data_IF_798089781963
#
_entry.id   IF_798089781963
#
_cell.length_a   1.000
_cell.length_b   1.000
_cell.length_c   1.000
_cell.angle_alpha   90.00
_cell.angle_beta   90.00
_cell.angle_gamma   90.00
#
_symmetry.space_group_name_H-M   'P 1'
#
loop_
_entity.id
_entity.type
_entity.pdbx_description
1 polymer ?
#
# COMPACT_ATOMS: atom_id res chain seq x y z
N UNK A 1 -2.24 33.21 -7.49
CA UNK A 1 -2.54 31.56 -7.89
C UNK A 1 -3.05 31.15 -6.73
N UNK A 2 -4.52 30.71 -6.88
CA UNK A 2 -4.76 30.07 -5.53
C UNK A 2 -5.08 28.49 -5.73
N UNK A 3 -4.78 27.36 -5.03
CA UNK A 3 -4.52 26.19 -4.66
C UNK A 3 -5.19 25.60 -3.63
N UNK A 4 -6.75 25.14 -4.36
CA UNK A 4 -7.93 24.59 -3.70
C UNK A 4 -7.73 22.96 -3.81
N UNK A 5 -7.58 22.01 -2.50
CA UNK A 5 -7.41 20.49 -2.75
C UNK A 5 -8.91 20.41 -2.17
N UNK A 6 -9.63 19.27 -3.05
CA UNK A 6 -10.87 19.09 -3.24
C UNK A 6 -11.32 17.54 -2.41
N UNK A 7 -11.68 17.65 -1.65
CA UNK A 7 -11.83 16.04 -1.01
C UNK A 7 -12.48 15.31 -2.31
N UNK A 8 -12.74 13.65 -2.04
CA UNK A 8 -12.95 12.97 -3.48
C UNK A 8 -14.93 12.98 -3.17
N UNK A 9 -15.16 13.03 -1.67
CA UNK A 9 -16.55 13.06 -1.92
C UNK A 9 -17.31 14.58 -2.77
N UNK A 10 -16.45 15.43 -2.47
CA UNK A 10 -16.76 16.71 -3.30
C UNK A 10 -16.70 16.80 -4.75
N UNK A 11 -15.32 15.93 -5.27
CA UNK A 11 -15.34 15.51 -6.57
C UNK A 11 -16.45 14.45 -7.07
N UNK A 12 -17.09 14.09 -6.03
CA UNK A 12 -17.85 12.90 -6.65
C UNK A 12 -19.19 13.57 -6.78
N UNK A 13 -19.73 14.09 -6.11
CA UNK A 13 -20.66 15.27 -6.10
C UNK A 13 -21.10 16.09 -7.36
N UNK A 14 -19.53 16.82 -7.44
CA UNK A 14 -19.68 17.84 -8.73
C UNK A 14 -19.78 16.76 -10.32
N UNK A 15 -19.29 15.58 -10.11
CA UNK A 15 -19.27 14.96 -11.79
C UNK A 15 -20.80 14.68 -11.53
N UNK A 16 -21.55 14.45 -10.31
CA UNK A 16 -23.13 14.39 -10.59
C UNK A 16 -23.81 15.10 -9.85
N UNK A 17 -23.80 16.35 -10.53
CA UNK A 17 -24.51 17.59 -9.99
C UNK A 17 -25.98 16.98 -10.78
N UNK A 18 -26.03 16.38 -11.86
CA UNK A 18 -27.38 16.24 -12.68
C UNK A 18 -28.13 15.28 -11.86
N UNK A 19 -27.93 14.83 -10.83
CA UNK A 19 -28.28 13.66 -9.79
C UNK A 19 -29.16 14.64 -8.54
N UNK A 20 -28.69 15.98 -8.41
CA UNK A 20 -29.10 16.37 -7.25
C UNK A 20 -30.15 16.91 -7.16
N UNK A 21 -31.06 16.18 -6.17
CA UNK A 21 -32.43 16.44 -6.04
C UNK A 21 -33.03 18.01 -4.98
N UNK A 22 -31.79 18.39 -4.66
CA UNK A 22 -32.09 19.65 -3.79
C UNK A 22 -31.55 20.74 -4.58
N UNK A 23 -32.11 21.96 -5.04
CA UNK A 23 -32.31 22.40 -6.03
C UNK A 23 -30.95 23.91 -5.61
N UNK A 24 -31.09 24.09 -4.21
CA UNK A 24 -30.14 25.35 -3.70
C UNK A 24 -29.02 24.56 -3.82
N UNK A 25 -28.58 22.97 -2.96
CA UNK A 25 -27.45 22.63 -3.11
C UNK A 25 -26.87 22.28 -4.30
N UNK A 26 -27.68 22.21 -6.15
CA UNK A 26 -27.34 21.66 -6.87
C UNK A 26 -26.69 23.81 -7.69
N UNK A 27 -27.51 24.14 -7.15
CA UNK A 27 -27.18 26.23 -7.53
C UNK A 27 -25.30 26.08 -6.96
N UNK A 28 -25.25 25.59 -5.69
CA UNK A 28 -23.83 25.57 -4.98
C UNK A 28 -22.87 25.28 -5.66
N UNK A 29 -22.91 23.93 -6.05
CA UNK A 29 -21.89 22.82 -6.46
C UNK A 29 -21.69 23.72 -8.23
N UNK A 30 -22.96 23.99 -9.13
CA UNK A 30 -22.88 24.53 -10.25
C UNK A 30 -22.10 25.75 -9.86
N UNK A 31 -21.73 26.68 -8.78
CA UNK A 31 -21.22 27.47 -8.95
C UNK A 31 -19.44 26.92 -8.23
N UNK A 32 -19.56 26.12 -7.51
CA UNK A 32 -17.95 25.51 -7.62
C UNK A 32 -17.36 25.43 -8.70
N UNK A 33 -18.07 24.40 -9.48
CA UNK A 33 -17.79 24.27 -11.14
C UNK A 33 -17.17 25.03 -11.62
N UNK A 34 -17.80 26.21 -11.65
CA UNK A 34 -17.82 27.14 -12.68
C UNK A 34 -16.60 27.84 -12.24
N UNK A 35 -16.46 28.27 -10.75
CA UNK A 35 -15.03 28.31 -9.84
C UNK A 35 -14.08 28.28 -10.30
N UNK A 36 -14.12 26.56 -10.14
CA UNK A 36 -12.52 25.85 -10.45
C UNK A 36 -12.00 25.87 -11.59
N UNK A 37 -13.47 25.62 -12.91
CA UNK A 37 -13.04 25.68 -14.39
C UNK A 37 -13.22 26.97 -15.05
N UNK A 38 -12.70 28.39 -14.19
CA UNK A 38 -12.86 29.15 -14.78
C UNK A 38 -11.47 29.41 -15.26
N UNK A 39 -11.17 29.59 -16.64
CA UNK A 39 -9.75 30.45 -17.09
C UNK A 39 -9.33 32.01 -16.36
N UNK A 40 -10.35 32.58 -15.71
CA UNK A 40 -9.63 33.92 -15.29
C UNK A 40 -9.38 34.40 -13.89
N UNK A 41 -9.98 33.37 -13.12
CA UNK A 41 -9.38 33.19 -11.73
C UNK A 41 -8.39 31.69 -12.05
N UNK A 42 -7.26 32.12 -11.51
CA UNK A 42 -6.60 31.33 -11.48
C UNK A 42 -6.25 29.69 -10.02
N UNK A 43 -7.05 29.29 -10.26
CA UNK A 43 -7.35 28.21 -9.64
C UNK A 43 -6.42 26.67 -10.00
N UNK A 44 -5.58 26.27 -9.08
CA UNK A 44 -5.37 24.55 -9.49
C UNK A 44 -5.73 23.85 -8.69
N UNK A 45 -6.69 22.74 -8.90
CA UNK A 45 -7.47 21.78 -8.31
C UNK A 45 -6.48 20.62 -8.30
N UNK A 46 -5.35 20.28 -7.78
CA UNK A 46 -4.43 19.04 -7.46
C UNK A 46 -5.89 17.80 -7.42
N UNK A 47 -5.50 16.29 -8.31
CA UNK A 47 -5.91 15.38 -7.52
C UNK A 47 -4.65 14.46 -6.84
N UNK A 48 -4.85 13.50 -6.30
CA UNK A 48 -3.75 12.87 -5.12
C UNK A 48 -4.13 11.27 -5.29
N UNK A 49 -3.14 10.56 -4.52
CA UNK A 49 -3.08 9.36 -4.42
C UNK A 49 -4.67 8.73 -3.88
N UNK A 50 -5.13 9.30 -2.82
CA UNK A 50 -6.18 8.73 -2.15
C UNK A 50 -7.60 8.96 -2.96
N UNK A 51 -7.73 10.30 -3.94
CA UNK A 51 -8.77 9.86 -4.99
C UNK A 51 -8.36 8.40 -5.88
N UNK A 52 -7.41 8.30 -6.17
CA UNK A 52 -7.04 6.96 -7.13
C UNK A 52 -7.56 5.87 -6.32
N UNK A 53 -6.66 5.38 -5.38
CA UNK A 53 -7.08 4.33 -4.33
C UNK A 53 -8.83 4.35 -3.59
N UNK A 54 -9.48 5.50 -4.24
CA UNK A 54 -10.95 5.09 -3.53
C UNK A 54 -11.85 4.85 -4.91
N UNK A 55 -11.51 4.93 -6.50
CA UNK A 55 -11.35 4.89 -7.36
C UNK A 55 -11.17 3.17 -7.42
N UNK A 56 -10.29 3.14 -7.01
CA UNK A 56 -9.45 1.36 -7.19
C UNK A 56 -10.74 0.25 -6.24
N UNK A 57 -11.04 0.72 -4.84
CA UNK A 57 -11.93 -0.11 -4.16
C UNK A 57 -12.84 -0.17 -5.22
N UNK A 58 -13.46 0.86 -5.91
CA UNK A 58 -14.94 0.91 -6.93
C UNK A 58 -14.96 -0.08 -7.96
N UNK A 59 -13.50 0.29 -8.84
CA UNK A 59 -13.12 -1.12 -9.81
C UNK A 59 -13.07 -2.14 -9.42
N UNK A 60 -12.76 -2.79 -8.24
CA UNK A 60 -12.64 -4.09 -7.65
C UNK A 60 -14.05 -4.60 -7.34
N UNK A 61 -15.00 -3.57 -7.43
CA UNK A 61 -16.67 -3.97 -7.01
C UNK A 61 -17.03 -4.09 -8.41
N UNK A 62 -16.36 -4.05 -9.64
CA UNK A 62 -16.76 -4.62 -10.77
C UNK A 62 -17.25 -3.49 -11.21
N UNK A 63 -17.59 -2.02 -10.72
CA UNK A 63 -17.95 -0.51 -11.22
C UNK A 63 -16.98 0.39 -12.33
N UNK A 64 -16.21 -1.02 -13.59
CA UNK A 64 -15.64 -0.08 -14.36
C UNK A 64 -15.79 1.26 -15.23
N UNK A 65 -17.05 1.23 -15.77
CA UNK A 65 -17.49 2.06 -16.76
C UNK A 65 -17.61 3.62 -15.86
N UNK A 66 -18.45 3.40 -14.47
CA UNK A 66 -17.87 4.38 -13.44
C UNK A 66 -16.72 4.91 -13.20
N UNK A 67 -16.03 3.96 -12.94
CA UNK A 67 -14.64 4.50 -12.44
C UNK A 67 -13.87 5.27 -13.82
N UNK A 68 -14.07 5.14 -15.06
CA UNK A 68 -13.36 5.70 -16.37
C UNK A 68 -14.32 6.93 -16.29
N UNK A 69 -15.58 7.17 -15.90
CA UNK A 69 -16.11 8.28 -16.44
C UNK A 69 -15.60 9.22 -15.00
N UNK A 70 -15.57 9.11 -13.79
CA UNK A 70 -14.73 9.74 -12.97
C UNK A 70 -13.13 9.97 -13.12
N UNK A 71 -12.85 9.56 -13.65
CA UNK A 71 -11.24 9.32 -13.77
C UNK A 71 -11.02 10.49 -15.08
N UNK A 72 -12.21 10.79 -16.51
CA UNK A 72 -12.37 11.58 -17.01
C UNK A 72 -12.61 13.13 -16.64
N UNK A 73 -13.38 12.70 -15.30
CA UNK A 73 -14.04 14.53 -14.91
C UNK A 73 -12.77 14.51 -13.79
N UNK A 74 -12.05 14.02 -12.85
CA UNK A 74 -11.03 14.47 -12.35
C UNK A 74 -9.71 15.09 -13.53
N UNK A 75 -10.08 14.27 -14.32
CA UNK A 75 -8.55 14.95 -15.63
C UNK A 75 -9.77 16.70 -16.13
N UNK A 76 -10.81 16.61 -16.05
CA UNK A 76 -11.08 17.84 -16.33
C UNK A 76 -10.99 18.94 -15.64
N UNK A 77 -10.70 18.32 -14.27
CA UNK A 77 -11.24 19.56 -13.06
C UNK A 77 -9.93 20.02 -12.57
N UNK A 78 -8.88 18.83 -13.05
CA UNK A 78 -7.69 19.19 -12.08
C UNK A 78 -6.62 19.56 -13.57
N UNK A 79 -6.76 19.54 -14.49
CA UNK A 79 -6.03 19.85 -15.73
C UNK A 79 -4.74 18.71 -15.34
N UNK A 80 -5.02 17.47 -15.14
CA UNK A 80 -4.14 16.25 -14.86
C UNK A 80 -3.03 16.65 -13.78
N UNK A 81 -3.62 17.93 -13.06
CA UNK A 81 -2.20 18.22 -11.92
C UNK A 81 -2.58 17.03 -10.75
N UNK A 82 -1.82 16.54 -10.30
CA UNK A 82 -1.23 15.14 -9.22
C UNK A 82 -0.12 15.93 -8.35
N UNK A 83 -1.05 15.56 -6.99
CA UNK A 83 -0.11 15.64 -5.70
C UNK A 83 0.18 14.03 -5.15
N UNK A 84 1.56 14.20 -5.25
CA UNK A 84 1.69 13.03 -4.84
C UNK A 84 2.82 12.91 -3.82
N UNK A 85 3.09 12.01 -2.43
CA UNK A 85 3.70 12.10 -1.82
C UNK A 85 4.65 10.45 -1.83
N UNK A 86 5.94 10.11 -2.21
CA UNK A 86 6.35 8.90 -2.14
C UNK A 86 7.00 8.76 -1.01
N UNK A 87 7.45 7.49 -0.85
CA UNK A 87 8.38 6.95 0.45
C UNK A 87 9.34 7.59 0.07
N UNK A 88 9.59 7.96 1.50
CA UNK A 88 10.99 8.79 2.03
C UNK A 88 11.29 9.84 1.57
N UNK A 89 10.16 10.80 1.12
CA UNK A 89 10.22 12.13 1.05
C UNK A 89 8.82 12.36 2.41
N UNK A 90 9.86 13.56 3.12
CA UNK A 90 8.96 14.68 3.77
C UNK A 90 7.74 15.40 3.04
N UNK A 91 8.09 15.82 2.03
CA UNK A 91 7.57 17.20 1.04
C UNK A 91 6.15 16.14 0.18
N UNK A 92 5.02 16.39 -0.04
CA UNK A 92 4.40 16.51 -1.21
C UNK A 92 4.90 16.86 -2.31
N UNK A 93 5.06 15.84 -3.70
CA UNK A 93 5.74 16.86 -4.91
C UNK A 93 4.28 16.53 -5.67
N UNK A 94 4.59 18.24 -6.94
CA UNK A 94 3.11 18.27 -8.02
C UNK A 94 3.77 17.40 -8.76
N UNK A 95 2.83 16.68 -10.24
CA UNK A 95 2.93 16.41 -10.97
C UNK A 95 2.22 16.96 -12.17
N UNK A 96 2.14 16.57 -13.27
CA UNK A 96 1.12 16.94 -14.15
C UNK A 96 0.94 15.33 -14.92
N UNK A 97 0.19 14.22 -14.44
CA UNK A 97 0.01 12.76 -14.86
C UNK A 97 -1.67 12.72 -15.15
N UNK A 98 -2.01 12.04 -16.28
CA UNK A 98 -3.11 11.86 -16.92
C UNK A 98 -3.45 11.10 -15.51
N UNK A 99 -5.16 11.20 -14.86
CA UNK A 99 -5.40 9.74 -13.99
C UNK A 99 -5.88 9.27 -14.54
N UNK A 100 -6.03 8.73 -16.01
CA UNK A 100 -6.38 7.73 -16.73
C UNK A 100 -5.02 6.81 -16.61
N UNK A 101 -4.25 7.35 -16.90
CA UNK A 101 -2.51 6.33 -17.51
C UNK A 101 -2.05 6.20 -15.73
N UNK A 102 -2.31 7.37 -15.20
CA UNK A 102 -1.88 7.20 -13.47
C UNK A 102 -3.02 5.55 -12.99
N UNK A 103 -3.76 5.51 -13.29
CA UNK A 103 -4.40 4.86 -12.59
C UNK A 103 -4.61 3.35 -13.05
N UNK A 104 -4.42 3.40 -14.51
CA UNK A 104 -4.17 2.06 -15.44
C UNK A 104 -2.30 1.74 -14.82
N UNK A 105 -1.44 2.29 -14.72
CA UNK A 105 -0.39 2.31 -13.95
C UNK A 105 -0.31 1.77 -12.29
N UNK A 106 -1.41 2.20 -11.66
CA UNK A 106 -1.59 1.64 -10.24
C UNK A 106 -2.03 -0.13 -10.19
N UNK A 107 -2.90 0.10 -11.45
CA UNK A 107 -3.73 -1.62 -11.86
C UNK A 107 -2.26 -2.58 -11.84
N UNK A 108 -1.29 -2.45 -13.17
CA UNK A 108 -0.26 -2.74 -13.36
C UNK A 108 1.03 -3.71 -12.45
N UNK A 109 0.83 -2.14 -11.64
CA UNK A 109 2.21 -2.41 -9.78
C UNK A 109 0.85 -3.32 -9.07
N UNK A 110 -0.39 -3.05 -9.02
CA UNK A 110 -0.94 -4.24 -8.48
C UNK A 110 -0.83 -5.55 -8.79
N UNK A 111 -1.21 -5.63 -9.62
CA UNK A 111 -0.93 -6.99 -10.66
C UNK A 111 0.06 -7.88 -10.20
N UNK A 112 1.49 -7.03 -10.78
CA UNK A 112 2.73 -7.66 -10.63
C UNK A 112 3.45 -7.37 -9.20
N UNK A 113 2.36 -7.01 -7.86
CA UNK A 113 2.97 -7.54 -6.88
C UNK A 113 1.92 -8.10 -5.98
N UNK A 114 1.03 -8.59 -6.48
CA UNK A 114 0.01 -9.67 -6.55
C UNK A 114 1.03 -11.03 -6.83
N UNK A 115 1.82 -10.66 -7.92
CA UNK A 115 2.39 -11.71 -8.40
C UNK A 115 3.64 -12.27 -7.56
N UNK A 116 3.63 -11.34 -6.54
CA UNK A 116 4.59 -12.12 -5.38
C UNK A 116 3.92 -12.97 -4.15
N UNK A 117 3.23 -14.22 -5.28
CA UNK A 117 3.09 -15.45 -4.64
C UNK A 117 4.08 -16.86 -5.01
N UNK A 118 3.59 -17.52 -4.04
CA UNK A 118 4.04 -19.13 -4.09
C UNK A 118 4.15 -19.38 -5.54
N UNK A 119 3.04 -19.88 -5.90
CA UNK A 119 2.73 -19.83 -7.19
C UNK A 119 3.22 -18.73 -8.60
N UNK A 120 3.87 -17.92 -8.44
CA UNK A 120 4.30 -17.07 -9.13
C UNK A 120 5.53 -17.50 -9.69
N UNK A 121 6.33 -17.78 -7.75
CA UNK A 121 7.61 -18.40 -8.11
C UNK A 121 7.85 -19.56 -8.43
N UNK A 122 7.02 -20.48 -7.78
CA UNK A 122 6.70 -21.97 -8.68
C UNK A 122 6.78 -21.84 -10.05
N UNK A 123 6.26 -20.84 -10.73
CA UNK A 123 6.36 -20.93 -12.18
C UNK A 123 7.27 -20.68 -12.79
N UNK A 124 7.97 -19.33 -12.29
CA UNK A 124 9.02 -19.15 -12.76
C UNK A 124 10.36 -20.47 -12.51
N UNK A 125 10.20 -20.87 -11.44
CA UNK A 125 11.53 -21.38 -11.03
C UNK A 125 11.27 -23.10 -11.99
N UNK A 126 9.59 -23.56 -12.35
CA UNK A 126 9.39 -24.18 -13.51
C UNK A 126 10.50 -24.45 -14.25
N UNK A 127 10.60 -23.19 -15.11
CA UNK A 127 11.56 -22.85 -16.61
C UNK A 127 12.54 -22.94 -16.07
N UNK A 128 13.10 -23.27 -14.61
CA UNK A 128 15.04 -23.68 -14.70
C UNK A 128 14.30 -25.32 -14.35
N UNK A 129 13.74 -25.75 -13.64
CA UNK A 129 13.85 -27.41 -13.18
C UNK A 129 13.65 -27.84 -11.92
N UNK A 130 13.08 -26.36 -11.63
CA UNK A 130 12.91 -26.28 -9.79
C UNK A 130 11.47 -26.39 -9.75
N UNK A 131 10.54 -26.89 -10.30
CA UNK A 131 9.32 -26.57 -10.08
C UNK A 131 8.45 -27.14 -9.08
N UNK A 132 9.29 -28.31 -8.40
CA UNK A 132 8.86 -29.13 -7.13
C UNK A 132 9.44 -28.71 -6.01
N UNK A 133 10.55 -27.82 -6.06
CA UNK A 133 11.03 -26.92 -4.88
C UNK A 133 10.34 -27.08 -3.74
N UNK A 134 8.63 -26.48 -3.74
CA UNK A 134 7.74 -26.21 -2.98
C UNK A 134 7.19 -27.37 -2.24
N UNK A 135 6.73 -28.55 -2.87
CA UNK A 135 6.75 -30.17 -2.65
C UNK A 135 7.43 -30.85 -1.97
N UNK A 136 8.82 -30.19 -2.14
CA UNK A 136 10.21 -30.88 -1.34
C UNK A 136 9.85 -29.66 0.05
N UNK A 137 9.51 -28.55 0.33
CA UNK A 137 9.42 -28.04 1.20
C UNK A 137 8.03 -28.05 2.02
N UNK A 138 7.15 -28.88 1.76
CA UNK A 138 5.98 -29.39 2.44
C UNK A 138 6.35 -30.82 3.05
N UNK A 139 7.33 -31.66 2.48
CA UNK A 139 8.00 -32.42 3.29
C UNK A 139 8.84 -32.28 4.45
N UNK A 140 9.45 -31.21 4.56
CA UNK A 140 10.71 -31.14 5.38
C UNK A 140 10.11 -30.04 6.57
N UNK A 141 9.57 -31.17 8.06
CA UNK A 141 9.78 -30.07 9.05
C UNK A 141 10.03 -29.07 9.38
N UNK A 142 9.55 -28.22 9.65
CA UNK A 142 10.28 -26.37 10.45
C UNK A 142 10.95 -26.30 11.78
N UNK A 143 10.68 -27.44 12.30
CA UNK A 143 11.17 -27.37 13.83
C UNK A 143 11.24 -26.19 14.50
N UNK A 144 9.83 -25.28 14.56
CA UNK A 144 9.92 -24.08 15.39
C UNK A 144 9.02 -24.35 16.54
N UNK A 145 10.07 -24.59 18.01
CA UNK A 145 9.38 -25.01 19.34
C UNK A 145 8.42 -23.87 19.54
N UNK A 146 7.25 -23.97 18.82
CA UNK A 146 6.19 -22.39 19.58
C UNK A 146 6.08 -22.57 20.94
N UNK A 147 5.71 -23.61 21.82
CA UNK A 147 5.68 -23.47 23.46
C UNK A 147 6.96 -22.90 24.09
N UNK A 148 8.34 -22.81 23.52
CA UNK A 148 9.30 -21.91 23.99
C UNK A 148 9.34 -20.68 24.09
N UNK A 149 8.42 -19.93 23.10
CA UNK A 149 7.96 -18.33 22.83
C UNK A 149 6.90 -18.16 24.37
N UNK A 150 6.02 -19.31 24.99
CA UNK A 150 5.03 -18.85 26.24
C UNK A 150 3.69 -17.66 25.36
N UNK A 151 3.49 -16.97 26.36
CA UNK A 151 2.18 -16.16 26.73
C UNK A 151 3.50 -14.60 25.86
N UNK A 152 4.36 -14.49 25.35
CA UNK A 152 5.03 -13.57 24.85
C UNK A 152 4.73 -12.96 23.66
N UNK A 153 3.91 -11.74 23.83
CA UNK A 153 3.41 -10.73 23.25
C UNK A 153 4.37 -10.17 22.37
N UNK A 154 5.24 -11.24 21.11
CA UNK A 154 5.69 -10.90 20.04
C UNK A 154 5.14 -10.73 19.26
N UNK A 155 4.58 -9.45 18.30
CA UNK A 155 4.02 -9.62 17.04
C UNK A 155 4.12 -10.00 16.01
N UNK A 156 5.20 -10.80 15.70
CA UNK A 156 5.94 -11.34 15.01
C UNK A 156 5.42 -12.97 14.67
N UNK A 157 4.99 -13.23 16.19
CA UNK A 157 4.56 -14.70 16.02
C UNK A 157 3.18 -14.60 16.08
N UNK A 158 2.28 -13.78 16.46
CA UNK A 158 1.09 -13.64 15.57
C UNK A 158 0.97 -13.96 14.17
N UNK A 159 1.72 -13.33 13.38
CA UNK A 159 1.59 -13.56 11.90
C UNK A 159 1.89 -15.06 11.28
N UNK A 160 2.75 -16.04 12.17
CA UNK A 160 3.30 -17.20 12.06
C UNK A 160 1.58 -18.05 12.19
N UNK A 161 0.74 -18.11 11.15
CA UNK A 161 -0.60 -19.04 11.75
C UNK A 161 -0.73 -19.85 10.79
N UNK A 162 -0.23 -20.45 9.79
CA UNK A 162 -0.18 -21.49 9.24
C UNK A 162 0.78 -22.30 9.60
N UNK A 163 2.37 -21.89 10.06
CA UNK A 163 3.77 -22.53 11.17
C UNK A 163 2.59 -23.65 12.35
N UNK A 164 2.19 -22.31 12.33
CA UNK A 164 1.65 -22.56 14.19
C UNK A 164 0.91 -24.46 14.20
N UNK A 165 0.33 -23.83 12.97
CA UNK A 165 -0.78 -25.16 12.43
C UNK A 165 0.06 -26.78 11.66
N UNK A 166 0.80 -26.34 11.20
CA UNK A 166 1.54 -27.05 9.81
C UNK A 166 2.77 -27.35 10.28
N UNK A 167 3.62 -27.86 10.14
CA UNK A 167 5.07 -28.07 10.54
C UNK A 167 5.41 -28.49 9.60
N UNK A 168 5.76 -27.83 8.53
CA UNK A 168 6.47 -28.12 7.39
C UNK A 168 6.99 -26.49 7.21
N UNK A 169 8.04 -26.79 6.10
CA UNK A 169 9.19 -25.41 6.08
C UNK A 169 7.93 -24.25 5.12
N UNK A 170 7.15 -24.82 3.76
CA UNK A 170 6.34 -24.60 3.38
C UNK A 170 5.49 -23.89 3.89
N UNK A 171 4.62 -23.81 5.21
CA UNK A 171 3.88 -23.39 6.05
C UNK A 171 4.56 -21.92 6.45
N UNK A 172 6.11 -22.10 6.71
CA UNK A 172 6.70 -20.54 7.23
C UNK A 172 7.06 -19.85 6.24
N UNK A 173 6.85 -20.48 5.07
CA UNK A 173 7.39 -19.66 3.82
C UNK A 173 6.04 -18.75 2.96
N UNK A 174 5.01 -19.34 3.32
CA UNK A 174 3.10 -19.16 3.24
C UNK A 174 3.18 -17.49 4.54
N UNK A 175 3.63 -17.92 5.55
CA UNK A 175 3.27 -16.89 6.67
C UNK A 175 4.13 -15.53 6.56
N UNK A 176 5.44 -15.91 5.85
CA UNK A 176 6.05 -14.84 5.60
C UNK A 176 6.08 -13.80 4.33
N UNK A 177 5.36 -14.94 2.94
CA UNK A 177 4.69 -14.05 2.17
C UNK A 177 3.07 -12.83 2.86
N UNK A 178 2.58 -13.38 3.54
CA UNK A 178 1.78 -12.72 4.10
C UNK A 178 2.04 -11.88 4.78
N UNK A 179 3.15 -11.90 5.71
CA UNK A 179 3.55 -11.00 6.37
C UNK A 179 4.16 -9.58 5.64
N UNK A 180 4.32 -10.10 4.94
CA UNK A 180 5.21 -8.82 3.19
C UNK A 180 3.42 -8.08 2.76
N UNK A 181 2.54 -8.80 2.64
CA UNK A 181 1.53 -8.20 2.15
C UNK A 181 0.71 -7.72 2.92
N UNK A 182 1.11 -8.12 4.78
CA UNK A 182 -0.06 -7.03 5.48
C UNK A 182 1.01 -6.21 5.67
N UNK A 183 2.55 -5.98 5.64
CA UNK A 183 3.57 -4.65 6.18
C UNK A 183 2.93 -4.03 4.90
N UNK A 184 2.71 -4.21 3.54
CA UNK A 184 2.62 -3.53 2.79
C UNK A 184 1.26 -2.25 2.51
N UNK A 185 0.05 -3.27 2.55
CA UNK A 185 -1.43 -3.14 2.63
C UNK A 185 -2.13 -2.12 3.90
N UNK A 186 -1.07 -2.69 5.08
CA UNK A 186 -1.30 -2.30 6.50
C UNK A 186 -0.51 -1.45 6.74
N UNK A 187 -0.60 -0.04 7.26
CA UNK A 187 0.87 1.00 7.81
C UNK A 187 0.16 0.50 9.57
N UNK A 188 -0.84 0.18 10.08
CA UNK A 188 -1.06 -0.53 11.59
C UNK A 188 -0.19 -1.57 11.67
N UNK A 189 0.39 -2.64 10.97
CA UNK A 189 0.81 -3.99 10.71
C UNK A 189 2.26 -3.87 10.95
N UNK A 190 2.50 -2.58 9.92
CA UNK A 190 3.98 -2.27 10.02
C UNK A 190 4.51 -1.68 10.83
N UNK A 191 3.86 -0.75 11.66
CA UNK A 191 4.51 0.26 13.02
C UNK A 191 4.44 -0.99 13.89
N UNK A 192 3.55 -1.65 14.58
CA UNK A 192 3.62 -2.55 15.44
C UNK A 192 5.05 -3.70 14.87
N UNK A 193 5.17 -4.25 13.86
CA UNK A 193 6.11 -4.92 13.61
C UNK A 193 7.38 -3.98 14.16
N UNK A 194 7.47 -2.44 13.44
CA UNK A 194 8.37 -1.84 13.93
C UNK A 194 9.43 -1.76 15.11
N UNK A 195 8.04 -1.39 15.63
CA UNK A 195 7.85 -0.68 17.46
C UNK A 195 8.30 -2.09 17.71
N UNK A 196 7.90 -3.24 17.46
CA UNK A 196 8.65 -4.94 18.19
C UNK A 196 9.75 -4.70 18.00
N UNK A 197 10.57 -4.73 16.78
CA UNK A 197 11.62 -4.76 16.50
C UNK A 197 12.74 -3.85 17.17
N UNK A 198 11.96 -2.95 17.43
CA UNK A 198 13.10 -1.42 18.27
C UNK A 198 13.23 -1.83 19.15
N UNK A 199 12.15 -2.16 20.01
CA UNK A 199 11.97 -2.37 21.39
C UNK A 199 12.54 -4.05 21.83
N UNK A 200 12.40 -4.79 21.12
CA UNK A 200 13.59 -6.05 21.41
C UNK A 200 15.12 -6.41 20.83
N UNK A 201 15.50 -5.20 19.92
CA UNK A 201 16.69 -5.43 19.57
C UNK A 201 17.45 -4.10 20.03
N UNK A 202 16.81 -3.61 21.62
CA UNK A 202 17.72 -2.33 21.94
C UNK A 202 18.63 -1.81 20.73
N UNK A 203 18.20 -1.73 19.75
CA UNK A 203 19.84 -0.64 18.92
C UNK A 203 19.15 0.85 19.27
N UNK A 204 20.43 1.30 20.21
CA UNK A 204 21.03 2.96 20.03
C UNK A 204 20.76 3.55 18.91
N UNK A 205 20.08 4.60 18.61
CA UNK A 205 19.65 5.57 17.49
C UNK A 205 20.77 6.05 17.17
N UNK A 206 21.65 6.41 18.17
CA UNK A 206 23.08 7.46 18.05
C UNK A 206 24.17 6.42 17.70
N UNK A 207 24.30 6.38 16.15
CA UNK A 207 25.61 5.76 15.59
C UNK A 207 26.95 6.57 15.64
N UNK A 208 27.07 7.71 16.70
CA UNK A 208 28.21 8.45 17.01
C UNK A 208 28.43 7.89 18.15
N UNK A 209 27.75 6.72 19.26
CA UNK A 209 28.19 6.25 20.48
C UNK A 209 28.64 4.88 20.38
N UNK A 210 28.62 4.44 18.73
CA UNK A 210 29.43 3.18 18.54
C UNK A 210 30.95 2.84 17.74
N UNK A 211 31.70 2.73 18.83
CA UNK A 211 33.71 2.77 18.21
C UNK A 211 33.21 1.90 16.98
N UNK A 212 32.70 0.31 16.98
CA UNK A 212 32.61 -0.50 16.29
C UNK A 212 31.54 -1.10 15.95
N UNK A 213 30.83 -1.45 15.14
CA UNK A 213 29.81 -1.89 14.69
C UNK A 213 29.84 -3.36 14.91
N UNK A 214 30.85 -4.04 14.86
CA UNK A 214 31.33 -5.38 14.59
C UNK A 214 31.30 -6.08 16.11
N UNK A 215 31.59 -5.10 16.92
CA UNK A 215 31.42 -5.78 17.99
C UNK A 215 30.15 -5.51 18.85
N UNK A 216 29.61 -4.62 18.71
CA UNK A 216 28.03 -4.66 18.85
C UNK A 216 27.67 -6.13 18.36
N UNK A 217 27.50 -6.47 17.31
CA UNK A 217 26.62 -7.57 16.62
C UNK A 217 27.51 -9.08 17.66
N UNK A 218 28.34 -8.24 17.31
CA UNK A 218 28.91 -10.12 17.98
C UNK A 218 28.37 -10.35 19.69
N UNK A 219 28.51 -9.30 20.17
CA UNK A 219 27.88 -8.95 21.54
C UNK A 219 26.40 -9.42 21.69
N UNK A 220 25.52 -8.70 20.67
CA UNK A 220 23.92 -9.50 20.94
C UNK A 220 23.74 -10.05 20.19
N UNK A 221 24.63 -11.12 19.51
CA UNK A 221 23.88 -12.40 18.82
C UNK A 221 24.37 -13.16 20.03
N UNK A 222 23.52 -14.54 20.25
CA UNK A 222 23.94 -15.63 20.66
C UNK A 222 25.02 -16.49 20.26
N UNK A 223 25.54 -16.34 20.89
CA UNK A 223 27.17 -17.59 20.65
C UNK A 223 26.88 -19.01 20.46
N UNK A 224 27.41 -19.29 19.48
CA UNK A 224 27.14 -20.88 19.31
C UNK A 224 28.07 -21.44 19.99
#
# INVERSE_FOLDING_TARGET
MIKIYLDWNVITTLNQIQNIENQEEKVLFETILNIVTNTEVKIVVPFSNAHLNDLMKSYKKGERKRVYQALNFISFITQNVCLSQYWNEENSKWHIRNPNEYFESLLEDEEENSLISIESITSSLSEYGMGNIFEIYKSIPHNINFEQFGDTNIPFLSFLKRARKENNIYAVIEDVFEIFNEIKNNPSGYNELRSSFTDNIKLDPNVNNVSNVIELLDKTMPKQ
#
